data_IF_437574411604
#
_entry.id   IF_437574411604
#
_cell.length_a   1.000
_cell.length_b   1.000
_cell.length_c   1.000
_cell.angle_alpha   90.00
_cell.angle_beta   90.00
_cell.angle_gamma   90.00
#
_symmetry.space_group_name_H-M   'P 1'
#
loop_
_entity.id
_entity.type
_entity.pdbx_description
1 polymer ?
#
# COMPACT_ATOMS: atom_id res chain seq x y z
N UNK A 1 7.26 9.46 39.72
CA UNK A 1 8.36 8.69 39.21
C UNK A 1 7.47 8.19 37.42
N UNK A 2 8.11 8.48 36.59
CA UNK A 2 7.68 7.98 35.23
C UNK A 2 8.06 6.88 35.05
N UNK A 3 7.39 5.61 34.83
CA UNK A 3 7.11 4.41 34.00
C UNK A 3 7.84 4.56 32.75
N UNK A 4 8.85 4.72 32.73
CA UNK A 4 9.59 4.04 30.77
C UNK A 4 8.65 3.02 30.71
N UNK A 5 7.68 2.56 30.26
CA UNK A 5 7.35 1.52 29.82
C UNK A 5 8.57 1.05 28.88
N UNK A 6 9.45 0.00 29.09
CA UNK A 6 10.28 -0.71 27.97
C UNK A 6 9.43 -1.28 26.52
N UNK A 7 10.04 -0.65 25.51
CA UNK A 7 9.54 -0.85 24.71
C UNK A 7 8.92 -2.61 24.40
N UNK A 8 8.03 -2.94 23.85
CA UNK A 8 7.86 -4.64 23.30
C UNK A 8 9.34 -4.67 22.74
N UNK A 9 9.04 -5.89 22.53
CA UNK A 9 10.67 -6.69 21.86
C UNK A 9 10.65 -6.16 20.58
N UNK A 10 8.59 -6.59 20.07
CA UNK A 10 8.07 -6.27 18.54
C UNK A 10 8.85 -4.82 18.23
N UNK A 11 8.19 -3.59 19.20
CA UNK A 11 8.74 -2.29 18.71
C UNK A 11 10.25 -2.35 18.78
N UNK A 12 11.42 -2.92 20.06
CA UNK A 12 12.81 -2.84 19.33
C UNK A 12 13.53 -3.31 17.86
N UNK A 13 12.32 -4.39 17.53
CA UNK A 13 12.95 -5.03 16.57
C UNK A 13 12.48 -4.08 15.10
N UNK A 14 11.52 -3.40 15.44
CA UNK A 14 11.07 -2.27 14.47
C UNK A 14 11.97 -1.39 14.21
N UNK A 15 12.13 -0.63 15.45
CA UNK A 15 13.24 0.55 15.33
C UNK A 15 14.33 -0.12 15.14
N UNK A 16 15.19 -1.16 15.21
CA UNK A 16 16.29 -1.17 14.90
C UNK A 16 16.55 -1.58 13.33
N UNK A 17 15.45 -1.53 12.61
CA UNK A 17 15.24 -2.44 11.54
C UNK A 17 14.81 -1.15 10.57
N UNK A 18 14.60 -0.27 10.75
CA UNK A 18 14.14 1.31 10.30
C UNK A 18 15.17 1.65 8.66
N UNK A 19 15.93 1.76 9.20
CA UNK A 19 17.58 2.60 8.17
C UNK A 19 17.38 1.00 7.36
N UNK A 20 17.54 -0.06 7.78
CA UNK A 20 17.81 -1.37 6.31
C UNK A 20 16.50 -1.39 5.49
N UNK A 21 14.76 -1.14 6.41
CA UNK A 21 13.79 -1.12 5.25
C UNK A 21 13.57 -0.16 4.56
N UNK A 22 14.24 1.73 5.44
CA UNK A 22 14.17 2.67 4.22
C UNK A 22 15.07 2.37 3.37
N UNK A 23 16.59 1.88 3.69
CA UNK A 23 17.70 1.61 2.06
C UNK A 23 16.94 0.52 1.19
N UNK A 24 16.08 -0.38 1.64
CA UNK A 24 15.67 -1.00 1.06
C UNK A 24 14.34 -0.50 0.11
N UNK A 25 13.38 0.11 0.74
CA UNK A 25 12.68 0.89 -0.15
C UNK A 25 13.10 1.74 -1.57
N UNK A 26 14.36 2.28 -1.04
CA UNK A 26 14.75 3.50 -1.76
C UNK A 26 15.40 2.86 -2.80
N UNK A 27 16.01 1.16 -2.22
CA UNK A 27 16.51 0.66 -3.83
C UNK A 27 15.97 0.43 -4.92
N UNK A 28 15.53 1.07 -5.82
CA UNK A 28 14.87 1.30 -6.78
C UNK A 28 14.89 0.79 -7.94
N UNK A 29 16.29 0.46 -8.04
CA UNK A 29 16.84 -0.57 -9.40
C UNK A 29 16.56 -1.94 -8.81
N UNK A 30 16.12 -2.58 -8.01
CA UNK A 30 15.85 -3.65 -7.92
C UNK A 30 14.13 -3.72 -7.25
N UNK A 31 13.35 -2.90 -8.08
CA UNK A 31 11.90 -2.82 -7.86
C UNK A 31 11.88 -4.14 -9.08
N UNK A 32 11.47 -5.65 -8.96
CA UNK A 32 11.57 -6.51 -9.92
C UNK A 32 10.02 -6.17 -10.90
N UNK A 33 8.95 -5.58 -10.32
CA UNK A 33 8.17 -5.01 -10.84
C UNK A 33 7.78 -4.35 -11.88
N UNK A 34 7.51 -4.52 -13.02
CA UNK A 34 7.61 -3.44 -14.40
C UNK A 34 6.70 -2.43 -14.11
N UNK A 35 5.40 -2.59 -13.31
CA UNK A 35 4.16 -2.11 -13.34
C UNK A 35 3.38 -1.90 -11.96
N UNK A 36 3.99 -2.51 -10.93
CA UNK A 36 3.84 -2.27 -9.66
C UNK A 36 3.42 -3.75 -9.01
N UNK A 37 2.67 -4.48 -9.82
CA UNK A 37 2.13 -6.17 -9.19
C UNK A 37 2.83 -6.88 -10.45
N UNK A 38 3.38 -8.08 -9.71
CA UNK A 38 3.49 -9.66 -10.31
C UNK A 38 2.23 -9.92 -10.41
N UNK A 39 1.79 -10.70 -11.33
CA UNK A 39 1.04 -11.97 -11.37
C UNK A 39 0.65 -12.74 -10.42
N UNK A 40 1.73 -12.75 -9.07
CA UNK A 40 1.29 -13.05 -8.10
C UNK A 40 0.67 -12.53 -7.20
N UNK A 41 0.76 -11.47 -7.53
CA UNK A 41 -0.27 -9.97 -6.73
C UNK A 41 -1.96 -10.06 -6.58
N UNK A 42 -2.32 -11.48 -7.97
CA UNK A 42 -3.70 -11.33 -8.28
C UNK A 42 -3.67 -13.29 -8.22
N UNK A 43 -2.96 -13.51 -7.07
CA UNK A 43 -3.08 -14.88 -6.61
C UNK A 43 -4.70 -14.49 -5.90
N UNK A 44 -5.65 -15.91 -6.30
CA UNK A 44 -6.63 -15.48 -5.78
C UNK A 44 -8.06 -14.94 -6.41
N UNK A 45 -7.30 -13.96 -7.39
CA UNK A 45 -8.36 -12.71 -7.88
C UNK A 45 -8.60 -13.13 -9.24
N UNK A 46 -9.64 -13.73 -9.60
CA UNK A 46 -10.15 -13.24 -11.24
C UNK A 46 -10.99 -12.60 -11.38
N UNK A 47 -10.67 -11.89 -12.74
CA UNK A 47 -11.49 -10.93 -13.27
C UNK A 47 -12.59 -11.66 -13.69
N UNK A 48 -13.08 -12.95 -13.51
CA UNK A 48 -13.83 -13.59 -14.54
C UNK A 48 -13.19 -15.17 -14.75
N UNK A 49 -13.97 -15.81 -15.22
CA UNK A 49 -13.33 -17.87 -15.99
C UNK A 49 -12.32 -17.35 -16.53
N UNK A 50 -11.65 -18.94 -16.35
CA UNK A 50 -10.23 -18.79 -17.23
C UNK A 50 -9.78 -18.22 -18.40
N UNK A 51 -10.84 -17.90 -18.93
CA UNK A 51 -11.29 -17.85 -20.60
C UNK A 51 -11.46 -15.96 -20.81
N UNK A 52 -11.88 -15.64 -19.54
CA UNK A 52 -12.29 -14.24 -20.16
C UNK A 52 -11.15 -13.53 -19.68
N UNK A 53 -11.32 -12.64 -20.92
CA UNK A 53 -10.53 -11.46 -20.91
C UNK A 53 -11.85 -10.08 -20.86
N UNK A 54 -10.63 -8.98 -20.07
CA UNK A 54 -9.61 -9.08 -19.69
C UNK A 54 -9.38 -9.59 -18.94
N UNK A 55 -7.84 -10.18 -18.28
CA UNK A 55 -7.62 -10.85 -17.06
C UNK A 55 -7.09 -9.65 -16.02
N UNK A 56 -7.31 -10.22 -14.76
CA UNK A 56 -6.94 -9.08 -13.59
C UNK A 56 -5.72 -8.36 -13.73
N UNK A 57 -4.80 -9.25 -13.89
CA UNK A 57 -3.41 -8.88 -13.87
C UNK A 57 -3.67 -7.59 -15.30
N UNK A 58 -4.33 -7.81 -16.12
CA UNK A 58 -4.15 -7.11 -17.49
C UNK A 58 -4.73 -5.49 -17.05
N UNK A 59 -6.13 -5.77 -16.21
CA UNK A 59 -7.15 -4.83 -15.58
C UNK A 59 -6.50 -3.79 -14.93
N UNK A 60 -5.61 -4.44 -14.23
CA UNK A 60 -4.92 -3.52 -13.20
C UNK A 60 -3.59 -2.78 -13.89
N UNK A 61 -3.10 -3.13 -14.97
CA UNK A 61 -1.97 -2.33 -15.59
C UNK A 61 -2.44 -2.02 -16.89
N UNK A 62 -3.37 -1.53 -16.94
CA UNK A 62 -3.84 -0.85 -18.37
C UNK A 62 -4.66 0.41 -17.13
N UNK A 63 -5.41 0.03 -16.07
CA UNK A 63 -5.59 1.40 -15.22
C UNK A 63 -4.40 2.00 -14.47
N UNK A 64 -3.37 1.35 -14.40
CA UNK A 64 -2.09 1.58 -13.58
C UNK A 64 -1.40 2.60 -14.83
N UNK A 65 -1.67 2.28 -16.21
CA UNK A 65 -0.60 2.65 -17.04
C UNK A 65 -1.97 4.29 -17.76
N UNK A 66 -3.06 4.26 -17.56
CA UNK A 66 -3.93 5.47 -17.38
C UNK A 66 -4.06 6.52 -16.34
N UNK A 67 -3.24 6.21 -14.94
CA UNK A 67 -3.13 6.55 -13.84
C UNK A 67 -1.32 7.55 -14.12
N UNK A 68 -0.69 6.53 -14.77
CA UNK A 68 0.46 7.23 -14.89
C UNK A 68 0.42 8.65 -16.06
N UNK A 69 -0.34 8.14 -17.12
CA UNK A 69 -0.59 9.43 -18.00
C UNK A 69 -1.13 10.94 -17.39
N UNK A 70 -1.74 10.62 -16.22
CA UNK A 70 -2.46 11.77 -15.54
C UNK A 70 -1.85 12.68 -14.83
N UNK A 71 -0.64 11.36 -13.95
CA UNK A 71 0.37 12.01 -13.38
C UNK A 71 1.38 12.36 -14.23
N UNK A 72 2.01 11.99 -15.52
CA UNK A 72 2.52 12.85 -16.13
C UNK A 72 1.86 14.47 -16.44
N UNK A 73 0.68 14.42 -16.37
CA UNK A 73 -0.02 15.54 -16.75
C UNK A 73 0.08 16.45 -15.58
N UNK A 74 -0.28 16.01 -14.67
CA UNK A 74 0.35 16.58 -13.24
C UNK A 74 1.88 17.56 -13.44
N UNK A 75 2.59 16.44 -13.40
CA UNK A 75 3.88 17.06 -13.29
C UNK A 75 4.28 18.45 -14.29
N UNK A 76 3.54 18.21 -15.81
CA UNK A 76 4.35 19.26 -16.75
C UNK A 76 3.35 20.18 -16.29
N UNK A 77 1.81 20.21 -16.02
CA UNK A 77 1.34 21.35 -15.20
C UNK A 77 1.69 21.82 -14.18
N UNK A 78 2.97 21.24 -13.19
CA UNK A 78 3.62 21.46 -11.64
C UNK A 78 2.67 21.55 -10.65
N UNK A 79 1.31 20.57 -11.05
CA UNK A 79 0.65 20.22 -10.04
C UNK A 79 1.04 19.25 -9.06
N UNK A 80 1.79 18.34 -9.67
CA UNK A 80 2.40 16.82 -9.05
C UNK A 80 2.68 16.76 -7.68
N UNK A 81 3.29 18.15 -7.17
CA UNK A 81 3.89 19.01 -5.66
C UNK A 81 2.77 18.20 -4.87
N UNK A 82 1.83 19.14 -4.91
CA UNK A 82 0.95 19.18 -4.26
C UNK A 82 -0.07 17.89 -3.90
N UNK A 83 -0.05 16.63 -4.42
CA UNK A 83 -0.50 16.10 -4.37
C UNK A 83 0.53 14.87 -3.42
N UNK A 84 1.19 14.97 -3.27
CA UNK A 84 2.31 14.29 -2.38
C UNK A 84 2.63 15.66 -1.22
N UNK A 85 2.48 16.39 -1.01
CA UNK A 85 2.54 17.65 -0.13
C UNK A 85 2.26 17.66 1.35
N UNK A 86 0.86 16.51 1.29
CA UNK A 86 1.44 16.47 3.14
C UNK A 86 -0.25 15.24 3.17
N UNK A 87 0.05 14.77 4.43
CA UNK A 87 -1.15 13.38 4.20
C UNK A 87 -2.29 14.03 4.04
N UNK A 88 -2.82 14.43 4.32
CA UNK A 88 -4.30 14.95 3.76
C UNK A 88 -4.28 14.66 2.75
N UNK A 89 -3.61 15.24 1.53
CA UNK A 89 -3.44 15.69 0.07
C UNK A 89 -3.31 13.82 -0.59
N UNK A 90 -2.09 13.17 0.33
CA UNK A 90 -2.26 11.66 -0.22
C UNK A 90 -3.24 10.90 0.15
N UNK A 91 -3.86 10.87 1.50
CA UNK A 91 -5.29 10.50 1.77
C UNK A 91 -6.08 10.44 0.75
N UNK A 92 -6.35 11.72 0.42
CA UNK A 92 -7.47 12.24 -1.07
C UNK A 92 -7.00 11.57 -2.39
N UNK A 93 -5.56 11.23 -2.38
CA UNK A 93 -5.49 10.60 -3.86
C UNK A 93 -5.04 9.86 -3.49
N UNK A 94 -5.12 8.52 -2.26
CA UNK A 94 -5.56 7.15 -2.44
C UNK A 94 -6.88 6.60 -2.33
N UNK A 95 -7.88 7.67 -1.58
CA UNK A 95 -8.72 7.31 -1.94
C UNK A 95 -8.98 7.57 -3.54
N UNK A 96 -8.70 8.18 -4.18
CA UNK A 96 -9.50 8.28 -5.68
C UNK A 96 -8.45 7.59 -6.25
N UNK A 97 -7.52 7.17 -6.21
CA UNK A 97 -7.03 6.01 -6.83
C UNK A 97 -7.53 4.28 -6.71
N UNK A 98 -8.55 4.44 -4.99
CA UNK A 98 -9.00 3.31 -5.01
C UNK A 98 -10.67 3.27 -5.86
N UNK A 99 -10.94 4.47 -5.74
CA UNK A 99 -12.28 4.49 -6.53
C UNK A 99 -12.13 4.52 -7.74
N UNK A 100 -10.94 5.05 -8.58
CA UNK A 100 -10.70 4.68 -9.80
C UNK A 100 -10.33 3.37 -10.13
N UNK A 101 -9.82 2.88 -9.39
CA UNK A 101 -9.44 1.02 -9.53
C UNK A 101 -10.80 0.40 -10.12
N UNK A 102 -11.67 0.78 -8.76
CA UNK A 102 -12.74 -0.12 -8.58
C UNK A 102 -13.81 0.09 -9.58
N UNK A 103 -14.09 1.56 -9.96
CA UNK A 103 -14.63 2.18 -11.33
C UNK A 103 -14.00 0.98 -13.02
N UNK A 104 -12.98 1.26 -12.89
CA UNK A 104 -12.53 0.88 -13.84
C UNK A 104 -12.22 -0.68 -14.13
N UNK A 105 -12.51 -1.44 -13.04
CA UNK A 105 -12.54 -3.07 -12.37
C UNK A 105 -14.31 -3.14 -12.92
N UNK A 106 -15.05 -2.74 -12.57
CA UNK A 106 -16.69 -2.94 -12.62
C UNK A 106 -16.54 -2.86 -13.57
N UNK A 107 -16.06 -1.95 -14.60
CA UNK A 107 -16.49 -2.01 -16.01
C UNK A 107 -15.45 -3.10 -17.19
N UNK A 108 -15.01 -4.01 -16.18
CA UNK A 108 -14.07 -5.01 -17.72
C UNK A 108 -13.83 -6.21 -16.86
N UNK A 109 -14.33 -6.41 -15.28
CA UNK A 109 -14.13 -7.94 -14.73
C UNK A 109 -15.63 -8.43 -15.11
N UNK A 110 -15.70 -9.38 -15.18
CA UNK A 110 -17.04 -9.98 -15.00
C UNK A 110 -18.13 -10.04 -13.78
N UNK A 111 -19.27 -10.06 -14.31
CA UNK A 111 -20.03 -9.04 -13.21
C UNK A 111 -19.91 -10.31 -11.79
N UNK A 112 -19.74 -10.95 -12.08
CA UNK A 112 -19.79 -12.28 -10.91
C UNK A 112 -18.65 -12.17 -9.87
N UNK A 113 -17.56 -11.23 -10.72
CA UNK A 113 -16.20 -11.68 -10.26
C UNK A 113 -15.63 -9.95 -9.93
N UNK A 114 -16.29 -9.16 -8.83
CA UNK A 114 -15.67 -8.13 -8.31
C UNK A 114 -14.65 -8.18 -7.57
N UNK A 115 -14.04 -6.93 -7.50
CA UNK A 115 -12.98 -6.86 -6.73
C UNK A 115 -13.02 -6.66 -5.06
N UNK A 116 -12.13 -7.36 -4.22
CA UNK A 116 -13.19 -7.09 -2.56
C UNK A 116 -12.49 -5.32 -2.01
N UNK A 117 -13.06 -4.71 -1.30
CA UNK A 117 -12.30 -3.62 -0.88
C UNK A 117 -11.10 -3.84 -0.58
N UNK A 118 -10.95 -4.96 -0.08
CA UNK A 118 -9.78 -4.70 0.81
C UNK A 118 -8.30 -5.40 -0.42
N UNK A 119 -8.68 -6.28 -1.55
CA UNK A 119 -8.12 -6.55 -2.72
C UNK A 119 -7.67 -4.88 -3.50
N UNK A 120 -8.78 -4.04 -3.59
CA UNK A 120 -8.18 -2.83 -4.29
C UNK A 120 -7.61 -1.84 -3.62
N UNK A 121 -7.23 -1.84 -2.07
CA UNK A 121 -6.65 -1.15 -1.29
C UNK A 121 -5.20 -1.53 -1.09
N UNK A 122 -5.01 -2.94 -1.44
CA UNK A 122 -3.75 -3.78 -1.84
C UNK A 122 -3.08 -3.65 -3.02
N UNK A 123 -3.49 -3.31 -4.26
CA UNK A 123 -3.10 -3.16 -5.73
C UNK A 123 -2.75 -1.69 -5.28
N UNK A 124 -3.54 -0.81 -4.95
CA UNK A 124 -3.72 0.79 -5.32
C UNK A 124 -1.95 0.77 -4.03
N UNK A 125 -2.17 0.55 -2.81
CA UNK A 125 -0.52 0.60 -2.22
C UNK A 125 0.34 -0.39 -3.25
N UNK A 126 0.17 -1.16 -3.80
CA UNK A 126 1.37 -1.60 -4.27
C UNK A 126 1.56 -0.74 -5.48
N UNK A 127 1.04 0.44 -6.37
CA UNK A 127 1.18 0.54 -7.00
C UNK A 127 1.87 2.13 -6.70
N UNK A 128 1.55 2.81 -5.62
CA UNK A 128 2.00 3.99 -5.25
C UNK A 128 3.78 3.30 -4.55
N UNK A 129 3.84 2.34 -4.53
CA UNK A 129 5.21 2.19 -4.08
C UNK A 129 5.87 1.99 -5.65
N UNK A 130 5.54 1.08 -6.34
CA UNK A 130 6.04 1.12 -7.51
C UNK A 130 6.39 2.65 -8.40
N UNK A 131 5.23 3.59 -8.37
CA UNK A 131 5.20 4.79 -8.18
C UNK A 131 6.53 5.42 -7.83
N UNK A 132 6.96 5.36 -6.79
CA UNK A 132 8.31 5.69 -6.30
C UNK A 132 9.96 5.46 -7.40
N UNK A 133 9.78 4.98 -8.33
CA UNK A 133 10.07 4.44 -9.61
C UNK A 133 10.28 5.53 -10.72
N UNK A 134 9.10 5.77 -10.82
CA UNK A 134 8.43 6.81 -12.14
C UNK A 134 8.21 8.05 -11.81
N UNK A 135 8.31 8.55 -10.47
CA UNK A 135 7.88 10.12 -10.17
C UNK A 135 9.86 10.48 -9.94
N UNK A 136 9.93 11.69 -10.46
CA UNK A 136 11.09 12.52 -9.67
C UNK A 136 11.64 12.56 -8.56
N UNK A 137 12.88 12.50 -8.40
CA UNK A 137 13.59 12.65 -6.77
C UNK A 137 13.26 13.45 -6.03
N UNK A 138 12.37 14.60 -6.23
CA UNK A 138 12.42 15.32 -4.86
C UNK A 138 10.41 15.09 -4.59
N UNK A 139 10.12 14.11 -5.30
CA UNK A 139 8.70 13.53 -4.74
C UNK A 139 9.11 12.06 -4.02
N UNK A 140 9.85 11.49 -4.15
CA UNK A 140 10.00 9.72 -3.63
C UNK A 140 10.31 9.71 -1.88
N UNK A 141 11.32 10.90 -1.61
CA UNK A 141 10.78 11.33 -0.34
C UNK A 141 9.16 11.27 0.72
N UNK A 142 8.54 12.16 -0.10
CA UNK A 142 7.04 12.41 0.11
C UNK A 142 6.55 10.95 -0.20
N UNK A 143 6.53 10.25 -1.13
CA UNK A 143 5.83 8.86 -0.86
C UNK A 143 6.09 7.89 0.38
N UNK A 144 7.63 8.20 0.56
CA UNK A 144 8.12 7.09 1.67
C UNK A 144 7.54 7.82 3.15
N UNK A 145 7.55 9.14 2.98
CA UNK A 145 6.70 9.81 4.27
C UNK A 145 5.17 9.53 4.24
N UNK A 146 4.81 9.60 3.29
CA UNK A 146 2.82 9.71 3.21
C UNK A 146 2.66 8.90 2.92
N UNK A 147 3.08 7.03 2.37
CA UNK A 147 2.45 6.26 1.38
C UNK A 147 2.13 5.33 2.51
N UNK A 148 0.96 4.85 2.71
CA UNK A 148 0.29 3.59 3.52
C UNK A 148 0.78 2.68 3.46
N UNK A 149 1.11 1.64 4.62
CA UNK A 149 1.34 0.46 5.00
C UNK A 149 0.16 -0.30 4.12
N UNK A 150 0.40 -1.28 3.54
CA UNK A 150 -0.23 -2.71 2.56
C UNK A 150 -0.67 -3.30 3.66
N UNK A 151 -2.17 -3.45 3.90
CA UNK A 151 -2.47 -4.57 5.32
C UNK A 151 -2.91 -5.25 4.56
N UNK A 152 -2.09 -6.76 4.16
CA UNK A 152 -2.76 -8.20 4.18
C UNK A 152 -2.15 -8.59 5.72
N UNK A 153 -2.93 -10.24 5.46
CA UNK A 153 -3.26 -11.13 6.59
C UNK A 153 -1.64 -10.83 7.65
N UNK A 154 -0.53 -11.14 6.83
CA UNK A 154 1.05 -11.20 7.52
C UNK A 154 0.96 -9.71 8.15
N UNK A 155 0.65 -8.41 7.47
CA UNK A 155 0.90 -7.25 8.14
C UNK A 155 0.38 -7.17 9.18
N UNK A 156 -1.18 -7.51 8.42
CA UNK A 156 -2.26 -7.19 9.34
C UNK A 156 -2.04 -7.40 11.26
N UNK A 157 -1.03 -8.94 11.62
CA UNK A 157 -1.30 -9.53 12.37
C UNK A 157 0.47 -8.48 12.94
N UNK A 158 1.39 -8.00 12.35
CA UNK A 158 2.32 -7.63 13.37
C UNK A 158 2.00 -6.21 13.85
N UNK A 159 1.29 -5.72 12.43
CA UNK A 159 0.52 -3.78 12.97
C UNK A 159 -0.47 -4.20 14.08
N UNK A 160 -1.07 -5.14 14.47
CA UNK A 160 -1.65 -5.48 16.05
C UNK A 160 -1.13 -5.74 16.79
N UNK A 161 0.49 -6.15 16.88
CA UNK A 161 1.53 -6.36 18.21
C UNK A 161 2.26 -4.48 17.99
N UNK A 162 2.58 -4.42 17.11
CA UNK A 162 3.33 -3.34 16.92
C UNK A 162 1.69 -2.60 17.87
N UNK A 163 0.82 -1.97 17.71
CA UNK A 163 -0.20 -1.14 18.14
C UNK A 163 -1.13 -1.96 19.03
N UNK A 164 -0.42 -2.91 19.89
CA UNK A 164 -0.51 -3.81 21.24
C UNK A 164 -2.48 -4.04 21.29
N UNK A 165 -2.73 -4.32 19.87
CA UNK A 165 -4.21 -4.57 19.41
C UNK A 165 -4.65 -6.04 18.62
N UNK A 166 -4.94 -6.41 19.97
CA UNK A 166 -4.80 -8.35 19.79
C UNK A 166 -6.20 -8.52 18.75
N UNK A 167 -7.36 -7.12 18.67
CA UNK A 167 -8.70 -6.89 18.17
C UNK A 167 -8.59 -6.63 17.25
N UNK A 168 -7.27 -6.08 16.55
CA UNK A 168 -7.26 -6.07 15.38
C UNK A 168 -7.81 -7.04 14.25
N UNK A 169 -8.34 -6.89 13.42
CA UNK A 169 -9.38 -7.99 12.69
C UNK A 169 -9.71 -7.03 11.04
N UNK A 170 -9.76 -7.48 9.86
CA UNK A 170 -10.42 -7.34 8.83
C UNK A 170 -11.86 -7.43 9.03
N UNK A 171 -12.26 -6.16 8.73
CA UNK A 171 -13.89 -5.65 8.81
C UNK A 171 -14.36 -6.45 7.43
N UNK A 172 -15.75 -6.51 7.42
CA UNK A 172 -16.85 -6.77 5.97
C UNK A 172 -16.29 -5.51 5.19
N UNK A 173 -16.64 -5.68 4.11
CA UNK A 173 -16.33 -5.19 3.00
C UNK A 173 -16.83 -3.59 3.04
N UNK A 174 -18.38 -3.31 3.35
CA UNK A 174 -18.59 -2.20 3.43
C UNK A 174 -17.91 -1.20 4.84
N UNK A 175 -17.51 -2.07 5.49
CA UNK A 175 -16.93 -1.26 7.04
C UNK A 175 -15.51 -1.26 6.49
N UNK A 176 -14.88 -1.57 5.54
CA UNK A 176 -13.54 -1.68 5.05
C UNK A 176 -12.71 -0.03 5.45
N UNK A 177 -13.35 0.88 4.16
CA UNK A 177 -12.98 2.19 4.04
C UNK A 177 -12.31 3.05 5.18
N UNK A 178 -13.65 2.75 6.01
CA UNK A 178 -13.33 3.66 7.07
C UNK A 178 -12.66 2.77 7.88
N UNK A 179 -12.39 1.97 8.40
CA UNK A 179 -11.66 0.85 9.29
C UNK A 179 -9.90 1.01 8.37
N UNK A 180 -9.97 1.11 7.46
CA UNK A 180 -8.42 1.20 7.06
C UNK A 180 -8.03 2.26 6.96
N UNK A 181 -8.74 3.78 6.73
CA UNK A 181 -8.30 5.01 7.36
C UNK A 181 -7.98 5.47 8.65
N UNK A 182 -8.81 4.41 10.12
CA UNK A 182 -9.10 4.39 10.88
C UNK A 182 -7.33 4.19 11.64
N UNK A 183 -6.93 2.47 10.89
CA UNK A 183 -6.06 1.52 10.84
C UNK A 183 -4.41 2.15 10.23
N UNK A 184 -4.68 2.99 9.27
CA UNK A 184 -3.23 4.19 8.90
C UNK A 184 -3.49 5.36 9.66
N UNK A 185 -4.34 5.85 10.28
CA UNK A 185 -4.11 7.04 11.45
C UNK A 185 -3.18 6.59 12.27
N UNK A 186 -3.95 5.39 12.98
CA UNK A 186 -3.02 4.78 14.22
C UNK A 186 -1.09 4.22 13.84
N UNK A 187 -1.32 3.90 12.53
CA UNK A 187 0.06 3.80 12.39
C UNK A 187 0.79 4.40 11.81
N UNK A 188 0.19 5.68 11.37
CA UNK A 188 1.06 7.10 11.51
C UNK A 188 1.38 7.91 12.55
N UNK A 189 0.49 7.78 13.77
CA UNK A 189 0.79 7.96 15.20
C UNK A 189 1.40 7.07 15.89
N UNK A 190 1.90 5.93 15.37
CA UNK A 190 3.05 5.17 16.24
C UNK A 190 4.20 5.31 15.60
N UNK A 191 4.15 5.61 14.34
CA UNK A 191 5.47 6.05 13.63
C UNK A 191 5.90 7.23 14.02
N UNK A 192 5.06 8.30 14.44
CA UNK A 192 5.53 9.52 14.78
C UNK A 192 6.32 9.59 16.06
N UNK A 193 5.80 8.33 16.87
CA UNK A 193 6.15 8.26 18.48
C UNK A 193 7.74 7.40 18.38
N UNK A 194 7.44 6.47 17.74
CA UNK A 194 8.58 5.60 17.23
C UNK A 194 10.23 5.46 16.16
N UNK A 195 9.44 6.50 15.20
CA UNK A 195 10.39 6.57 14.02
C UNK A 195 9.87 6.18 12.89
N UNK A 196 10.58 6.41 11.63
CA UNK A 196 10.01 5.40 10.19
C UNK A 196 8.45 6.11 9.34
N UNK A 197 7.77 5.82 9.00
CA UNK A 197 6.63 5.96 8.67
C UNK A 197 5.81 4.63 7.74
N UNK A 198 4.57 5.12 7.69
CA UNK A 198 4.00 3.59 7.46
C UNK A 198 4.31 2.74 6.60
N UNK A 199 4.94 3.12 5.24
CA UNK A 199 5.40 2.37 4.19
C UNK A 199 6.62 1.26 4.93
N UNK A 200 7.21 2.06 5.47
CA UNK A 200 8.45 1.64 6.26
C UNK A 200 8.33 0.05 7.32
N UNK A 201 6.81 0.52 7.83
CA UNK A 201 6.32 -0.79 8.99
C UNK A 201 5.66 -1.98 7.66
N UNK A 202 5.50 -1.12 6.56
CA UNK A 202 4.72 -2.12 5.50
C UNK A 202 6.20 -3.23 5.12
N UNK A 203 7.26 -2.67 4.92
CA UNK A 203 8.81 -3.19 4.25
C UNK A 203 9.39 -3.92 5.26
N UNK A 204 9.26 -3.58 6.55
CA UNK A 204 9.87 -4.47 7.67
C UNK A 204 8.82 -5.63 8.24
N UNK A 205 7.39 -5.54 7.72
CA UNK A 205 6.64 -6.71 7.93
C UNK A 205 6.85 -7.74 6.79
N UNK A 206 6.81 -7.17 5.66
CA UNK A 206 7.31 -8.29 4.65
C UNK A 206 8.56 -8.77 4.32
N UNK A 207 9.72 -8.39 5.14
CA UNK A 207 10.94 -9.20 5.44
C UNK A 207 10.78 -10.20 6.31
N UNK A 208 9.82 -10.02 7.38
CA UNK A 208 9.30 -11.19 8.20
C UNK A 208 8.96 -12.59 7.62
N UNK A 209 8.54 -12.56 6.44
CA UNK A 209 7.87 -13.54 5.43
C UNK A 209 8.51 -13.79 4.32
N UNK A 210 9.51 -14.29 4.06
CA UNK A 210 9.91 -14.57 3.14
C UNK A 210 9.45 -15.15 1.96
N UNK A 211 7.97 -15.42 2.12
CA UNK A 211 7.52 -16.36 1.42
C UNK A 211 6.93 -15.00 0.32
N UNK A 212 6.18 -15.48 -1.28
CA UNK A 212 6.13 -14.80 -2.15
C UNK A 212 5.20 -12.79 -1.55
N UNK A 213 5.69 -12.17 -1.70
CA UNK A 213 5.25 -10.60 -1.66
C UNK A 213 4.36 -10.84 -1.55
N UNK A 214 3.29 -10.98 -2.48
CA UNK A 214 1.83 -11.34 -3.23
C UNK A 214 0.75 -12.25 -2.12
N UNK A 215 1.43 -13.50 -1.87
CA UNK A 215 0.51 -14.78 -1.40
C UNK A 215 -0.40 -13.69 -0.02
N UNK A 216 -1.49 -13.99 -0.54
CA UNK A 216 -2.77 -14.10 0.77
C UNK A 216 -2.73 -15.78 0.39
N UNK A 217 -2.31 -16.12 2.47
CA UNK A 217 -2.34 -17.19 2.57
C UNK A 217 -3.69 -17.66 2.82
#
# INVERSE_FOLDING_TARGET
MVQTSDASATIRDYQASIETCRKAFNDINNEPTPRGATPAAFMGNQSGPADWEPSAYRIFNDWGAAVLKQLSEQKRNGTLAGTFGSQASFDTFHRELVSSLDAFWLARAHPDFPASRSQLHKLVNLFVKWLRTKVPAEIRPRIEEQAHTTLNTPTLARVAALLDDQALRFPANEDFDGWYADTQARIRAFTVEHGGSPIIVDVWSRQSYLGNPDEDA
#
